data_IF_432117972732
#
_entry.id   IF_432117972732
#
_cell.length_a   1.000
_cell.length_b   1.000
_cell.length_c   1.000
_cell.angle_alpha   90.00
_cell.angle_beta   90.00
_cell.angle_gamma   90.00
#
_symmetry.space_group_name_H-M   'P 1'
#
loop_
_entity.id
_entity.type
_entity.pdbx_description
1 polymer ?
#
# COMPACT_ATOMS: atom_id res chain seq x y z
N UNK A 1 -6.63 -6.45 6.17
CA UNK A 1 -5.87 -5.16 6.19
C UNK A 1 -6.28 -4.37 7.38
N UNK A 2 -5.55 -3.77 8.31
CA UNK A 2 -5.83 -3.00 9.63
C UNK A 2 -5.79 -1.89 9.35
N UNK A 3 -7.35 -1.05 9.66
CA UNK A 3 -7.03 0.62 9.29
C UNK A 3 -7.34 1.06 11.02
N UNK A 4 -6.84 1.72 11.83
CA UNK A 4 -6.31 2.47 12.86
C UNK A 4 -6.53 3.73 12.82
N UNK A 5 -7.78 4.55 12.89
CA UNK A 5 -7.94 5.89 12.57
C UNK A 5 -7.50 6.84 14.14
N UNK A 6 -6.95 7.44 13.83
CA UNK A 6 -6.24 8.70 14.51
C UNK A 6 -7.16 10.35 14.53
N UNK A 7 -6.84 10.90 15.13
CA UNK A 7 -7.82 12.53 15.25
C UNK A 7 -6.43 12.99 13.94
N UNK A 8 -5.62 12.77 13.93
CA UNK A 8 -4.40 13.54 12.84
C UNK A 8 -4.12 12.48 11.58
N UNK A 9 -4.24 11.44 11.48
CA UNK A 9 -3.64 10.42 10.86
C UNK A 9 -4.38 9.17 10.82
N UNK A 10 -3.99 7.90 10.03
CA UNK A 10 -4.53 7.02 9.47
C UNK A 10 -3.64 5.90 9.49
N UNK A 11 -3.71 5.28 10.51
CA UNK A 11 -2.03 3.92 10.15
C UNK A 11 -2.70 2.57 9.79
N UNK A 12 -2.03 2.42 8.70
CA UNK A 12 -2.98 1.23 7.46
C UNK A 12 -1.44 0.13 7.41
N UNK A 13 -1.93 -1.61 8.30
CA UNK A 13 -1.12 -2.25 8.21
C UNK A 13 -1.63 -3.69 7.23
N UNK A 14 -1.19 -4.01 6.30
CA UNK A 14 -1.80 -5.17 5.68
C UNK A 14 -0.74 -5.46 4.76
N UNK A 15 -1.15 -6.75 3.89
CA UNK A 15 -0.28 -7.53 2.75
C UNK A 15 -0.69 -6.92 1.79
N UNK A 16 0.18 -6.16 0.96
CA UNK A 16 0.04 -5.68 -0.66
C UNK A 16 -0.10 -7.24 -1.36
N UNK A 17 0.65 -7.78 -1.17
CA UNK A 17 0.49 -9.68 -2.18
C UNK A 17 0.93 -10.56 -1.20
N UNK A 18 0.61 -11.40 -1.71
CA UNK A 18 0.75 -12.84 -0.85
C UNK A 18 2.02 -13.88 -1.43
N UNK A 19 3.02 -14.38 -1.51
CA UNK A 19 3.87 -14.97 -2.04
C UNK A 19 3.15 -16.29 -2.21
N UNK A 20 4.06 -17.07 -3.25
CA UNK A 20 3.96 -18.81 -3.53
C UNK A 20 2.39 -18.80 -4.11
N UNK A 21 1.66 -17.81 -4.15
CA UNK A 21 -0.03 -18.14 -4.63
C UNK A 21 -0.33 -17.56 -5.68
N UNK A 22 -1.05 -18.47 -6.82
CA UNK A 22 -1.37 -18.12 -7.78
C UNK A 22 -2.29 -16.64 -7.80
N UNK A 23 -2.32 -15.80 -8.88
CA UNK A 23 -2.93 -14.87 -9.03
C UNK A 23 -4.11 -15.46 -9.55
N UNK A 24 -4.93 -14.78 -10.24
CA UNK A 24 -6.39 -14.53 -11.03
C UNK A 24 -5.44 -14.12 -12.22
N UNK A 25 -6.08 -14.95 -13.51
CA UNK A 25 -5.68 -14.70 -14.76
C UNK A 25 -5.46 -13.57 -15.39
N UNK A 26 -4.31 -13.02 -15.71
CA UNK A 26 -3.68 -11.95 -16.01
C UNK A 26 -3.83 -12.25 -17.59
N UNK A 27 -4.27 -10.75 -18.23
CA UNK A 27 -4.06 -10.66 -19.61
C UNK A 27 -2.55 -10.15 -19.77
N UNK A 28 -2.16 -10.64 -20.88
CA UNK A 28 -0.65 -10.42 -21.61
C UNK A 28 -0.74 -9.17 -22.12
N UNK A 29 0.60 -8.71 -23.01
CA UNK A 29 0.14 -8.06 -24.35
C UNK A 29 -0.57 -7.96 -25.57
N UNK A 30 -0.70 -9.94 -25.42
CA UNK A 30 -0.79 -10.23 -26.79
C UNK A 30 -3.08 -10.32 -26.20
N UNK A 31 -3.23 -10.07 -25.28
CA UNK A 31 -4.80 -10.93 -25.00
C UNK A 31 -4.49 -12.03 -24.06
N UNK A 32 -3.63 -12.75 -24.36
CA UNK A 32 -3.74 -14.23 -23.56
C UNK A 32 -3.39 -14.37 -22.19
N UNK A 33 -4.21 -14.87 -21.64
CA UNK A 33 -4.65 -15.61 -19.97
C UNK A 33 -2.83 -16.24 -19.34
N UNK A 34 -2.63 -15.88 -18.20
CA UNK A 34 -1.64 -16.20 -17.48
C UNK A 34 -1.84 -16.56 -15.68
N UNK A 35 -1.19 -16.91 -15.55
CA UNK A 35 -1.73 -16.88 -13.48
C UNK A 35 0.04 -16.76 -13.24
N UNK A 36 0.24 -15.98 -11.87
CA UNK A 36 1.60 -15.79 -11.53
C UNK A 36 1.46 -16.04 -10.60
N UNK A 37 3.04 -16.14 -9.74
CA UNK A 37 3.10 -16.27 -8.48
C UNK A 37 4.63 -15.09 -8.21
N UNK A 38 4.14 -14.11 -7.06
CA UNK A 38 5.69 -13.75 -6.29
C UNK A 38 6.18 -14.93 -5.82
N UNK A 39 7.41 -15.03 -6.25
CA UNK A 39 8.11 -16.76 -5.21
C UNK A 39 8.86 -16.09 -3.54
N UNK A 40 8.89 -16.70 -2.78
CA UNK A 40 9.84 -16.19 -1.59
C UNK A 40 11.14 -15.96 -1.93
N UNK A 41 11.45 -14.39 -1.07
CA UNK A 41 11.86 -13.91 -1.16
C UNK A 41 12.56 -12.65 -2.53
N UNK A 42 11.48 -12.49 -3.34
CA UNK A 42 11.57 -11.66 -4.71
C UNK A 42 11.50 -10.51 -3.75
N UNK A 43 10.52 -10.03 -3.06
CA UNK A 43 10.23 -8.76 -2.53
C UNK A 43 11.73 -8.39 -1.50
N UNK A 44 11.76 -9.23 -0.72
CA UNK A 44 13.19 -9.26 -0.02
C UNK A 44 14.16 -8.38 -0.23
N UNK A 45 14.81 -9.16 -1.43
CA UNK A 45 15.73 -8.54 -2.40
C UNK A 45 15.51 -7.84 -3.31
N UNK A 46 14.48 -7.15 -3.75
CA UNK A 46 13.90 -5.74 -4.17
C UNK A 46 14.33 -4.93 -3.38
N UNK A 47 13.64 -5.08 -1.73
CA UNK A 47 13.79 -4.00 -0.85
C UNK A 47 14.94 -3.83 -0.67
N UNK A 48 16.30 -4.64 -0.67
CA UNK A 48 17.61 -5.11 -0.11
C UNK A 48 18.32 -3.97 -1.42
N UNK A 49 18.05 -4.20 -1.93
CA UNK A 49 19.06 -3.39 -3.94
C UNK A 49 18.00 -1.61 -3.41
N UNK A 50 16.64 -2.01 -3.24
CA UNK A 50 16.19 -0.04 -2.87
C UNK A 50 17.15 0.49 -2.24
N UNK A 51 16.94 -0.08 -0.68
CA UNK A 51 18.38 0.55 0.20
C UNK A 51 19.32 0.41 -0.36
N UNK A 52 20.07 -0.44 -0.78
CA UNK A 52 21.65 -0.48 -1.31
C UNK A 52 21.75 1.04 -2.38
N UNK A 53 20.93 1.26 -3.22
CA UNK A 53 20.90 2.13 -4.02
C UNK A 53 20.48 3.00 -4.02
N UNK A 54 20.00 3.84 -2.15
CA UNK A 54 19.73 4.68 -1.47
C UNK A 54 18.11 5.43 -2.43
N UNK A 55 17.30 4.71 -2.76
CA UNK A 55 16.25 4.91 -3.26
C UNK A 55 15.15 4.24 -2.38
N UNK A 56 14.03 5.35 -2.25
CA UNK A 56 12.95 5.13 -1.95
C UNK A 56 11.89 4.68 -2.63
N UNK A 57 10.93 3.81 -2.04
CA UNK A 57 9.95 2.79 -2.87
C UNK A 57 8.39 3.95 -1.98
N UNK A 58 7.93 4.66 -3.06
CA UNK A 58 6.98 5.62 -2.55
C UNK A 58 5.45 4.44 -2.27
N UNK A 59 4.84 5.18 -1.66
CA UNK A 59 3.70 4.72 -1.35
C UNK A 59 2.28 5.93 -2.37
N UNK A 60 1.66 5.45 -2.97
CA UNK A 60 0.76 5.79 -4.01
C UNK A 60 -1.04 5.85 -3.77
N UNK A 61 -1.54 6.64 -4.11
CA UNK A 61 -2.76 6.27 -4.48
C UNK A 61 -3.32 6.30 -5.59
N UNK A 62 -4.04 5.21 -5.98
CA UNK A 62 -4.38 4.38 -6.78
C UNK A 62 -3.64 4.50 -8.55
N UNK A 63 -2.21 4.56 -7.99
CA UNK A 63 -0.74 4.25 -9.14
C UNK A 63 -0.68 5.52 -9.43
N UNK A 64 -1.35 6.46 -9.10
CA UNK A 64 -1.20 8.43 -9.38
C UNK A 64 0.06 8.40 -9.02
N UNK A 65 1.21 9.01 -9.95
CA UNK A 65 2.61 9.78 -9.28
C UNK A 65 2.47 10.78 -8.49
N UNK A 66 1.16 11.68 -9.18
CA UNK A 66 0.97 12.74 -8.64
C UNK A 66 0.27 12.95 -6.92
N UNK A 67 0.05 11.62 -6.95
CA UNK A 67 -1.13 11.15 -5.61
C UNK A 67 0.08 10.14 -4.65
N UNK A 68 1.12 11.00 -4.22
CA UNK A 68 2.24 10.71 -3.26
C UNK A 68 1.71 10.81 -2.04
N UNK A 69 1.28 9.50 -0.73
CA UNK A 69 1.40 9.56 0.27
C UNK A 69 2.21 9.64 1.40
N UNK A 70 3.68 9.11 0.60
CA UNK A 70 5.02 8.99 1.41
C UNK A 70 5.87 8.07 0.83
N UNK A 71 6.56 7.26 1.31
CA UNK A 71 7.90 6.48 1.04
C UNK A 71 8.46 5.48 2.20
N UNK A 72 8.98 5.16 1.77
CA UNK A 72 9.72 4.01 2.44
C UNK A 72 11.15 4.80 3.24
N UNK A 73 11.47 6.25 3.03
CA UNK A 73 12.56 6.76 3.99
C UNK A 73 11.94 7.84 4.84
N UNK A 74 10.26 7.76 4.82
CA UNK A 74 9.52 8.64 5.75
C UNK A 74 8.17 7.75 6.48
N UNK A 75 7.43 8.10 6.30
CA UNK A 75 6.43 6.99 6.70
C UNK A 75 5.67 5.68 6.31
N UNK A 76 6.55 5.12 5.81
CA UNK A 76 6.59 3.33 5.08
C UNK A 76 7.25 2.37 5.69
N UNK A 77 6.94 1.36 6.01
CA UNK A 77 7.63 0.34 6.47
C UNK A 77 6.95 -0.84 5.69
N UNK A 78 8.03 -1.22 4.37
CA UNK A 78 7.83 -2.81 3.86
C UNK A 78 8.42 -3.92 4.15
N UNK A 79 8.21 -4.76 4.61
CA UNK A 79 9.01 -5.94 4.71
C UNK A 79 7.98 -7.45 3.73
N UNK A 80 9.07 -8.10 3.49
CA UNK A 80 8.41 -9.25 3.27
C UNK A 80 8.40 -11.01 4.37
N UNK A 81 7.53 -11.28 4.89
CA UNK A 81 7.70 -12.13 5.56
C UNK A 81 7.02 -13.49 5.10
N UNK A 82 6.69 -14.75 5.36
CA UNK A 82 6.32 -15.91 5.55
C UNK A 82 5.31 -16.05 4.65
N UNK A 83 4.05 -14.72 4.94
CA UNK A 83 2.78 -14.51 3.81
C UNK A 83 3.19 -13.89 2.73
N UNK A 84 4.23 -12.94 2.97
CA UNK A 84 4.09 -11.99 1.63
C UNK A 84 4.52 -10.32 1.95
N UNK A 85 4.74 -9.57 0.96
CA UNK A 85 4.88 -8.35 1.42
C UNK A 85 3.75 -7.36 2.36
N UNK A 86 4.37 -7.12 3.51
CA UNK A 86 3.54 -6.19 4.19
C UNK A 86 4.16 -5.11 4.38
N UNK A 87 3.18 -3.73 4.24
CA UNK A 87 3.07 -2.77 4.53
C UNK A 87 2.51 -1.51 5.57
N UNK A 88 3.14 -1.36 6.66
CA UNK A 88 3.08 -0.61 7.25
C UNK A 88 3.10 1.20 7.25
N UNK A 89 1.96 1.78 7.47
CA UNK A 89 2.26 2.91 6.88
C UNK A 89 1.41 3.87 7.84
N UNK A 90 1.81 5.07 7.97
CA UNK A 90 1.03 6.21 8.69
C UNK A 90 0.60 7.46 7.97
N UNK A 91 -0.56 7.74 7.67
CA UNK A 91 -0.69 8.33 6.69
C UNK A 91 -1.96 9.89 7.19
N UNK A 92 -1.60 11.30 6.75
CA UNK A 92 -2.48 12.17 7.34
C UNK A 92 -3.06 13.05 5.78
N UNK A 93 -2.92 12.27 4.75
CA UNK A 93 -3.77 12.67 4.04
C UNK A 93 -4.92 12.65 4.35
N UNK A 94 -6.14 14.33 4.22
CA UNK A 94 -7.53 14.11 4.32
C UNK A 94 -8.67 13.34 3.61
N UNK A 95 -7.96 13.40 2.06
CA UNK A 95 -8.94 12.36 1.40
C UNK A 95 -8.90 10.85 1.77
N UNK A 96 -7.57 10.67 1.58
CA UNK A 96 -7.10 9.16 2.78
C UNK A 96 -7.92 8.67 3.58
N UNK A 97 -8.02 9.78 4.69
CA UNK A 97 -8.61 9.58 6.33
C UNK A 97 -9.78 9.62 6.12
N UNK A 98 -10.51 10.48 5.06
CA UNK A 98 -11.60 10.10 4.72
C UNK A 98 -11.99 9.01 4.41
N UNK A 99 -11.89 8.51 2.85
CA UNK A 99 -11.99 7.10 2.73
C UNK A 99 -11.97 6.09 3.13
N UNK A 100 -11.05 6.10 4.29
CA UNK A 100 -10.49 4.94 5.47
C UNK A 100 -11.90 5.28 6.64
N UNK A 101 -12.63 6.23 7.18
CA UNK A 101 -13.66 6.40 7.82
C UNK A 101 -14.93 6.02 7.47
N UNK A 102 -15.11 5.66 5.62
CA UNK A 102 -15.72 5.44 5.07
C UNK A 102 -16.20 4.33 4.40
N UNK A 103 -14.63 3.55 5.12
CA UNK A 103 -14.79 2.46 4.58
C UNK A 103 -14.71 1.85 2.88
N UNK A 104 -14.31 2.98 2.50
CA UNK A 104 -13.55 2.89 0.85
C UNK A 104 -12.41 2.60 0.36
N UNK A 105 -11.22 2.28 0.83
CA UNK A 105 -10.45 1.45 1.06
C UNK A 105 -10.62 0.03 0.31
N UNK A 106 -10.27 -0.06 -0.92
CA UNK A 106 -10.47 -1.48 -1.11
C UNK A 106 -9.53 -2.53 -1.52
N UNK A 107 -8.08 -1.73 -1.22
CA UNK A 107 -6.75 -3.01 -1.15
C UNK A 107 -5.59 -2.24 -1.33
N UNK A 108 -4.64 -3.16 -1.63
CA UNK A 108 -3.61 -2.61 -2.12
C UNK A 108 -2.88 -3.40 -3.87
N UNK A 109 -2.27 -2.54 -4.31
CA UNK A 109 -1.60 -2.88 -5.26
C UNK A 109 0.19 -2.84 -5.33
N UNK A 110 0.96 -3.10 -6.16
CA UNK A 110 1.89 -2.55 -6.23
C UNK A 110 2.73 -2.80 -8.13
N UNK A 111 3.44 -1.16 -8.05
CA UNK A 111 4.21 -1.63 -9.62
C UNK A 111 5.44 -2.42 -9.42
N UNK A 112 6.34 -2.80 -10.21
CA UNK A 112 7.12 -3.40 -10.60
C UNK A 112 7.70 -3.46 -12.22
N UNK A 113 9.21 -3.90 -12.15
CA UNK A 113 9.95 -3.93 -13.17
C UNK A 113 11.31 -4.67 -13.42
N UNK A 114 11.39 -5.27 -14.59
CA UNK A 114 12.53 -6.23 -14.76
C UNK A 114 12.47 -6.82 -14.08
N UNK A 115 11.44 -8.09 -14.11
CA UNK A 115 11.22 -9.50 -13.83
C UNK A 115 11.72 -10.55 -13.90
N UNK A 116 12.49 -11.41 -13.40
CA UNK A 116 12.70 -12.04 -13.65
C UNK A 116 11.91 -13.04 -13.40
N UNK A 117 11.36 -13.98 -14.65
CA UNK A 117 10.42 -15.20 -14.37
C UNK A 117 10.92 -16.21 -14.96
N UNK A 118 10.29 -17.48 -14.66
CA UNK A 118 10.26 -18.53 -15.10
C UNK A 118 8.76 -18.99 -15.61
N UNK A 119 8.66 -19.62 -16.75
CA UNK A 119 7.06 -20.21 -17.27
C UNK A 119 7.07 -21.83 -17.32
N UNK A 120 6.10 -21.97 -17.10
CA UNK A 120 5.25 -23.73 -17.18
C UNK A 120 3.82 -23.52 -17.50
N UNK A 121 3.49 -24.78 -18.29
CA UNK A 121 2.18 -24.92 -18.55
C UNK A 121 1.51 -25.53 -17.13
N UNK A 122 0.23 -24.77 -16.81
CA UNK A 122 -0.19 -25.09 -15.70
C UNK A 122 -1.26 -25.75 -16.25
N UNK A 123 -2.11 -26.84 -15.04
CA UNK A 123 -3.07 -27.73 -15.51
C UNK A 123 -4.40 -27.13 -15.76
N UNK A 124 -5.02 -25.69 -15.59
CA UNK A 124 -6.12 -25.43 -15.99
C UNK A 124 -5.95 -24.88 -18.09
N UNK A 125 -4.81 -24.89 -18.52
CA UNK A 125 -4.37 -25.08 -20.03
C UNK A 125 -3.89 -23.19 -20.19
N UNK A 126 -3.69 -22.77 -19.11
CA UNK A 126 -3.26 -20.99 -18.66
C UNK A 126 -1.75 -21.89 -18.70
N UNK A 127 -1.00 -20.24 -18.98
CA UNK A 127 0.73 -20.49 -18.64
C UNK A 127 0.54 -20.24 -17.17
N UNK A 128 1.83 -20.43 -16.34
CA UNK A 128 1.89 -19.92 -14.87
C UNK A 128 3.31 -19.32 -15.37
N UNK A 129 3.48 -18.08 -14.54
CA UNK A 129 4.85 -17.42 -14.52
C UNK A 129 5.27 -17.29 -12.91
N UNK A 130 6.57 -17.55 -12.78
CA UNK A 130 6.84 -17.67 -11.24
C UNK A 130 7.85 -16.73 -10.88
N UNK A 131 7.47 -15.86 -10.92
CA UNK A 131 8.24 -14.59 -10.51
C UNK A 131 9.49 -14.35 -9.87
N UNK A 132 10.91 -14.40 -10.10
CA UNK A 132 12.08 -15.01 -8.75
C UNK A 132 12.17 -14.14 -8.26
N UNK A 133 12.37 -12.49 -9.74
CA UNK A 133 13.13 -11.56 -8.82
C UNK A 133 12.55 -10.31 -9.79
N UNK A 134 12.16 -8.79 -9.02
CA UNK A 134 11.67 -7.95 -9.68
C UNK A 134 12.41 -6.76 -9.24
N UNK A 135 11.89 -5.80 -9.97
CA UNK A 135 12.59 -3.99 -9.10
C UNK A 135 11.42 -3.71 -8.61
N UNK A 136 11.10 -3.48 -7.66
CA UNK A 136 9.67 -2.93 -6.42
C UNK A 136 9.50 -1.25 -7.04
N UNK A 137 9.25 -1.00 -7.62
CA UNK A 137 9.07 1.02 -8.05
C UNK A 137 7.75 1.76 -7.19
N UNK A 138 6.87 1.00 -6.48
CA UNK A 138 5.71 1.14 -5.93
C UNK A 138 4.86 0.80 -5.24
N UNK A 139 4.23 0.94 -3.66
CA UNK A 139 3.10 0.56 -3.69
C UNK A 139 2.09 1.47 -3.37
N UNK A 140 0.69 0.94 -3.59
CA UNK A 140 -0.21 1.83 -3.55
C UNK A 140 -1.51 1.51 -2.73
N UNK A 141 -1.95 2.12 -2.26
CA UNK A 141 -3.56 1.68 -1.75
C UNK A 141 -4.37 2.23 -2.67
N UNK A 142 -5.37 1.28 -3.20
CA UNK A 142 -6.69 1.13 -4.02
C UNK A 142 -7.64 1.94 -3.41
N UNK A 143 -8.72 2.95 -3.85
CA UNK A 143 -9.74 3.13 -3.50
C UNK A 143 -10.93 2.63 -4.64
N UNK A 144 -11.95 3.04 -3.63
CA UNK A 144 -13.75 3.02 -4.47
C UNK A 144 -13.48 2.93 -6.04
N UNK A 145 -12.35 4.57 -6.35
CA UNK A 145 -12.47 4.81 -7.94
C UNK A 145 -12.09 3.87 -8.93
N UNK A 146 -10.86 2.84 -8.56
CA UNK A 146 -10.53 1.74 -8.97
C UNK A 146 -11.06 0.46 -8.51
N UNK A 147 -11.93 0.07 -9.53
CA UNK A 147 -12.66 -0.86 -8.66
C UNK A 147 -11.53 -1.97 -9.09
N UNK A 148 -10.82 -2.90 -7.63
CA UNK A 148 -9.56 -3.83 -8.33
C UNK A 148 -10.12 -4.68 -9.59
N UNK A 149 -9.64 -4.39 -10.69
CA UNK A 149 -9.84 -5.00 -11.67
C UNK A 149 -9.38 -6.47 -11.28
N UNK A 150 -10.01 -7.06 -9.93
CA UNK A 150 -9.77 -8.51 -9.96
C UNK A 150 -8.93 -8.52 -8.92
N UNK A 151 -8.81 -9.47 -8.11
CA UNK A 151 -7.56 -10.00 -7.83
C UNK A 151 -6.82 -10.06 -9.04
N UNK A 152 -5.56 -9.38 -9.67
CA UNK A 152 -4.91 -9.28 -10.81
C UNK A 152 -5.31 -8.29 -11.65
N UNK A 153 -4.23 -7.83 -12.21
CA UNK A 153 -3.19 -7.35 -12.68
C UNK A 153 -3.90 -6.62 -14.03
N UNK A 154 -3.48 -5.09 -13.89
CA UNK A 154 -3.51 -4.21 -15.08
C UNK A 154 -2.05 -4.02 -15.55
N UNK A 155 -1.63 -4.19 -16.96
CA UNK A 155 -0.75 -3.86 -17.11
C UNK A 155 -0.78 -2.79 -17.98
N UNK A 156 0.21 -1.74 -16.63
CA UNK A 156 0.19 -0.43 -17.40
C UNK A 156 1.04 0.22 -18.41
N UNK A 157 1.01 -0.20 -19.49
CA UNK A 157 2.41 0.34 -20.38
C UNK A 157 2.23 2.09 -20.44
N UNK A 158 3.02 2.91 -19.95
CA UNK A 158 3.11 4.27 -20.08
C UNK A 158 4.02 4.52 -21.02
N UNK A 159 3.22 4.56 -22.16
CA UNK A 159 4.23 5.41 -23.42
C UNK A 159 4.55 6.71 -22.85
N UNK A 160 5.77 6.67 -22.26
CA UNK A 160 6.94 7.48 -21.99
C UNK A 160 8.20 7.21 -22.46
N UNK A 161 8.73 7.97 -23.33
CA UNK A 161 10.02 7.50 -24.42
C UNK A 161 11.34 6.95 -23.73
N UNK A 162 10.95 6.16 -22.83
CA UNK A 162 11.74 5.38 -21.54
C UNK A 162 11.30 3.56 -22.17
N UNK A 163 12.22 2.77 -22.69
CA UNK A 163 11.81 1.39 -22.50
C UNK A 163 11.37 0.76 -21.38
N UNK A 164 10.94 1.20 -20.56
CA UNK A 164 11.14 0.62 -19.55
C UNK A 164 9.17 0.48 -18.82
N UNK A 165 8.93 -0.63 -18.76
CA UNK A 165 7.45 -1.17 -18.74
C UNK A 165 6.99 -1.34 -17.27
N UNK A 166 6.78 -0.78 -16.87
CA UNK A 166 6.21 -1.06 -15.15
C UNK A 166 4.97 -1.96 -15.34
N UNK A 167 4.94 -3.08 -14.89
CA UNK A 167 4.11 -4.20 -14.00
C UNK A 167 3.35 -3.85 -13.31
N UNK A 168 2.09 -3.53 -12.85
CA UNK A 168 1.38 -3.07 -11.36
C UNK A 168 0.58 -4.24 -11.11
N UNK A 169 0.21 -4.97 -9.82
CA UNK A 169 -0.68 -6.09 -9.45
C UNK A 169 -1.43 -5.54 -8.35
N UNK A 170 -2.50 -6.10 -8.67
CA UNK A 170 -3.78 -5.44 -7.12
C UNK A 170 -4.14 -6.70 -6.18
N UNK A 171 -4.01 -6.54 -4.99
CA UNK A 171 -4.79 -7.29 -4.20
C UNK A 171 -6.10 -7.20 -3.61
N UNK A 172 -7.30 -7.98 -3.77
CA UNK A 172 -8.52 -7.11 -3.36
C UNK A 172 -8.93 -7.58 -2.06
N UNK A 173 -8.99 -6.62 -0.79
CA UNK A 173 -8.99 -7.41 0.55
C UNK A 173 -10.52 -7.16 0.69
N UNK A 174 -10.97 -8.25 1.07
CA UNK A 174 -12.88 -8.99 1.22
C UNK A 174 -12.95 -8.38 2.52
N UNK A 175 -12.32 -8.08 3.44
CA UNK A 175 -12.63 -7.83 4.84
C UNK A 175 -11.56 -7.05 5.22
N UNK A 176 -11.92 -5.52 5.96
CA UNK A 176 -11.06 -4.89 6.68
C UNK A 176 -11.05 -4.50 8.21
N UNK A 177 -10.53 -4.75 9.00
CA UNK A 177 -10.83 -4.31 10.67
C UNK A 177 -10.51 -2.95 10.39
N UNK A 178 -11.27 -1.77 10.94
CA UNK A 178 -11.17 -0.50 10.99
C UNK A 178 -11.53 -0.05 12.51
N UNK A 179 -10.72 0.48 13.33
CA UNK A 179 -10.83 0.80 14.98
C UNK A 179 -10.42 2.28 14.82
N UNK A 180 -11.57 2.98 15.63
CA UNK A 180 -11.68 4.27 15.48
C UNK A 180 -11.66 4.84 16.90
N UNK A 181 -10.29 5.40 16.90
CA UNK A 181 -9.33 5.93 18.24
C UNK A 181 -9.40 7.65 18.24
N UNK A 182 -10.11 8.01 16.98
CA UNK A 182 -9.80 9.62 17.25
C UNK A 182 -10.52 9.96 18.32
N UNK A 183 -11.30 9.43 18.78
CA UNK A 183 -12.44 10.36 20.16
C UNK A 183 -10.88 9.84 21.71
N UNK A 184 -10.32 8.88 21.54
CA UNK A 184 -9.53 8.70 22.70
C UNK A 184 -8.81 9.39 22.83
N UNK A 185 -7.76 9.84 21.32
CA UNK A 185 -6.83 11.06 21.00
C UNK A 185 -7.30 12.25 21.23
N UNK A 186 -8.59 12.90 21.65
CA UNK A 186 -8.99 13.94 21.62
C UNK A 186 -9.24 13.91 23.25
N UNK A 187 -9.96 13.24 23.64
CA UNK A 187 -9.98 12.95 25.39
C UNK A 187 -8.53 13.17 25.62
N UNK A 188 -7.55 12.52 25.76
CA UNK A 188 -6.20 12.65 25.83
C UNK A 188 -5.72 13.58 26.07
N UNK A 189 -5.38 14.44 24.70
CA UNK A 189 -5.30 15.59 24.36
C UNK A 189 -6.25 16.64 25.53
N UNK A 190 -7.24 16.96 25.61
CA UNK A 190 -8.09 17.62 26.52
C UNK A 190 -7.97 17.36 27.74
N UNK A 191 -7.28 16.42 28.27
CA UNK A 191 -6.85 15.97 29.56
C UNK A 191 -5.63 16.69 29.57
N UNK A 192 -4.59 16.37 29.00
CA UNK A 192 -3.34 17.30 29.35
C UNK A 192 -3.41 18.64 28.85
N UNK A 193 -4.44 19.60 28.23
CA UNK A 193 -4.62 20.80 28.28
C UNK A 193 -5.58 21.01 29.74
N UNK A 194 -5.92 20.46 30.16
CA UNK A 194 -7.02 21.23 31.50
C UNK A 194 -5.94 21.93 32.44
N UNK A 195 -5.07 21.42 32.99
CA UNK A 195 -4.40 22.37 33.86
C UNK A 195 -3.68 23.31 33.26
N UNK A 196 -3.32 23.38 32.10
CA UNK A 196 -3.35 24.82 31.29
C UNK A 196 -4.21 25.77 31.19
N UNK A 197 -5.25 25.57 30.96
CA UNK A 197 -6.48 26.35 30.47
C UNK A 197 -7.17 26.85 31.96
N UNK A 198 -7.19 25.98 33.36
CA UNK A 198 -7.32 26.29 34.53
C UNK A 198 -6.18 27.29 35.33
N UNK A 199 -4.92 27.46 34.77
CA UNK A 199 -3.66 28.35 35.03
C UNK A 199 -4.31 29.68 34.40
N UNK A 200 -4.38 29.41 32.85
CA UNK A 200 -5.03 30.71 32.32
C UNK A 200 -5.84 31.31 32.58
N UNK A 201 -7.18 30.95 33.41
CA UNK A 201 -8.51 31.03 33.57
C UNK A 201 -8.24 32.27 35.21
N UNK A 202 -7.26 31.47 36.12
CA UNK A 202 -6.55 32.31 37.52
C UNK A 202 -5.89 33.25 37.36
N UNK A 203 -5.40 33.28 35.72
CA UNK A 203 -4.19 34.84 35.38
C UNK A 203 -5.40 35.80 35.05
N UNK A 204 -6.08 35.70 33.99
CA UNK A 204 -7.26 36.55 33.74
C UNK A 204 -7.98 37.11 35.00
N UNK A 205 -8.17 35.82 36.17
CA UNK A 205 -9.31 36.33 37.01
C UNK A 205 -8.13 37.36 38.16
N UNK A 206 -7.27 37.68 38.08
CA UNK A 206 -6.61 38.66 38.91
C UNK A 206 -6.08 40.01 38.22
N UNK A 207 -6.40 40.13 36.92
CA UNK A 207 -6.00 41.40 36.09
C UNK A 207 -7.45 42.32 36.11
N UNK A 208 -8.93 41.52 36.55
CA UNK A 208 -9.89 42.50 36.63
C UNK A 208 -10.17 42.84 38.48
#
# INVERSE_FOLDING_TARGET
>A
MRIELRQDKVLIDGYVNAVARDSRPIPDTNGERFVEQIMPGAFARALERAKASNRAIDLLLDHEENRKLGDTDSNVTLVEDNIGLRAICEITDPEVMQKAREGKLRGWSFGFMNARAQEEDAANGLKRRFVEDLDLKEVSLIDERKIPCYAGTSVNTRADDTEETVETRSMEIKEATIEDNSEIDKRAVEQSLKPYKERLNKLQAKEN
#
